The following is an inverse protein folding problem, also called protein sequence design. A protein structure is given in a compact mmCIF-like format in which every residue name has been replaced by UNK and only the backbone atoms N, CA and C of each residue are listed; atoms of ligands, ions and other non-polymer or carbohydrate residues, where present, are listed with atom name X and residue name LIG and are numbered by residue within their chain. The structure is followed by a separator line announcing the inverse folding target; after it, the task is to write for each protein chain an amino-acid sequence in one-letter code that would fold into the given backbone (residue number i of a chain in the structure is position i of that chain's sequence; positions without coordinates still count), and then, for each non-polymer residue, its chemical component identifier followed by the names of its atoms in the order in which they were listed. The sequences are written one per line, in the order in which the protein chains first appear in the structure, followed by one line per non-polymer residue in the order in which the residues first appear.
data_IF_042451963185
#
_entry.id   IF_042451963185
#
_cell.length_a   1.000
_cell.length_b   1.000
_cell.length_c   1.000
_cell.angle_alpha   90.00
_cell.angle_beta   90.00
_cell.angle_gamma   90.00
#
_symmetry.space_group_name_H-M   'P 1'
#
loop_
_entity.id
_entity.type
_entity.pdbx_description
1 polymer ?
#
# COMPACT_ATOMS: atom_id res chain seq x y z
N UNK A 1 5.00 -0.32 22.50
CA UNK A 1 4.65 -0.85 21.44
C UNK A 1 4.44 0.52 20.57
N UNK A 2 4.82 0.94 19.22
CA UNK A 2 5.12 1.77 18.84
C UNK A 2 3.97 1.99 17.43
N UNK A 3 2.91 3.07 17.82
CA UNK A 3 1.34 3.10 17.25
C UNK A 3 1.89 3.27 15.55
N UNK A 4 1.34 2.18 14.61
CA UNK A 4 1.47 2.86 13.17
C UNK A 4 0.73 3.88 12.66
N UNK A 5 1.05 4.42 11.68
CA UNK A 5 0.30 5.42 11.09
C UNK A 5 -1.07 4.85 10.37
N UNK A 6 -0.55 3.51 9.67
CA UNK A 6 -1.67 2.91 8.55
C UNK A 6 -2.70 2.09 9.62
N UNK A 7 -3.81 1.75 9.57
CA UNK A 7 -4.13 1.19 10.36
C UNK A 7 -4.40 -0.24 10.32
N UNK A 8 -4.51 -1.48 10.95
CA UNK A 8 -4.66 -2.90 10.74
C UNK A 8 -5.78 -3.06 9.51
N UNK A 9 -5.35 -4.12 8.72
CA UNK A 9 -5.86 -3.80 7.52
C UNK A 9 -6.99 -5.41 7.66
N UNK A 10 -8.33 -5.19 7.70
CA UNK A 10 -8.91 -6.16 7.81
C UNK A 10 -9.18 -6.72 6.96
N UNK A 11 -9.81 -6.02 5.33
CA UNK A 11 -10.41 -7.09 3.91
C UNK A 11 -9.37 -5.96 3.09
N UNK A 12 -8.65 -6.90 2.49
CA UNK A 12 -7.66 -6.29 0.88
C UNK A 12 -8.92 -6.97 -0.26
N UNK A 13 -9.35 -6.31 -1.22
CA UNK A 13 -9.93 -6.97 -2.30
C UNK A 13 -8.45 -7.30 -3.21
N UNK A 14 -7.69 -7.99 -3.43
CA UNK A 14 -7.04 -8.51 -4.34
C UNK A 14 -6.85 -7.71 -5.99
N UNK A 15 -6.04 -7.32 -6.52
CA UNK A 15 -5.80 -6.62 -7.72
C UNK A 15 -6.57 -5.32 -8.08
N UNK A 16 -7.17 -4.81 -7.18
CA UNK A 16 -7.70 -3.43 -7.03
C UNK A 16 -6.65 -2.43 -6.53
N UNK A 17 -6.22 -1.21 -7.24
CA UNK A 17 -4.48 -0.76 -7.41
C UNK A 17 -4.83 -0.17 -5.55
N UNK A 18 -5.86 0.22 -5.25
CA UNK A 18 -6.12 1.33 -3.59
C UNK A 18 -5.67 0.01 -2.71
N UNK A 19 -6.36 -0.96 -2.44
CA UNK A 19 -5.74 -2.24 -1.69
C UNK A 19 -4.68 -2.93 -1.91
N UNK A 20 -4.01 -3.12 -2.78
CA UNK A 20 -2.69 -3.26 -3.03
C UNK A 20 -1.55 -2.92 -2.56
N UNK A 21 -1.86 -1.42 -3.31
CA UNK A 21 -0.79 0.15 -2.74
C UNK A 21 -0.98 0.26 -1.51
N UNK A 22 -1.96 0.20 -0.75
CA UNK A 22 -2.35 -0.01 0.82
C UNK A 22 -1.35 -1.13 1.60
N UNK A 23 -2.27 -2.59 0.90
CA UNK A 23 -1.10 -3.48 1.45
C UNK A 23 0.25 -3.36 1.71
N UNK A 24 0.23 -2.54 0.54
CA UNK A 24 2.39 -3.02 0.43
C UNK A 24 2.50 -1.50 1.41
N UNK A 25 2.17 -0.52 1.60
CA UNK A 25 2.40 1.07 2.18
C UNK A 25 2.51 0.22 3.62
N UNK A 26 1.43 -0.23 4.04
CA UNK A 26 1.81 -0.97 5.45
C UNK A 26 2.60 -2.02 5.91
N UNK A 27 3.19 -2.91 4.48
CA UNK A 27 3.82 -3.96 5.02
C UNK A 27 5.37 -3.19 5.52
N UNK A 28 6.00 -2.09 4.20
CA UNK A 28 6.71 -1.49 4.54
C UNK A 28 6.96 -1.02 5.65
N UNK A 29 5.71 -0.40 6.35
CA UNK A 29 5.58 0.58 7.67
C UNK A 29 5.85 -0.22 8.91
N UNK A 30 5.81 -1.69 8.65
CA UNK A 30 5.84 -2.98 9.69
C UNK A 30 7.32 -2.84 10.20
N UNK A 31 8.07 -3.41 8.71
CA UNK A 31 9.79 -3.10 8.61
C UNK A 31 10.25 -2.00 9.12
N UNK A 32 9.87 -0.82 8.79
CA UNK A 32 10.39 0.58 9.23
C UNK A 32 10.49 -0.11 11.37
N UNK A 33 9.25 0.51 11.55
CA UNK A 33 9.04 -0.02 13.45
C UNK A 33 9.85 -0.91 13.61
N UNK A 34 9.41 -2.32 13.04
CA UNK A 34 10.71 -3.60 13.16
C UNK A 34 12.24 -3.33 13.10
N UNK A 35 13.01 -2.18 12.57
CA UNK A 35 13.74 -1.77 12.29
C UNK A 35 13.97 -0.54 13.58
N UNK A 36 13.05 -0.26 14.09
CA UNK A 36 13.47 0.88 15.28
C UNK A 36 13.03 2.47 14.93
N UNK A 37 12.36 2.45 13.20
CA UNK A 37 11.65 3.93 12.91
C UNK A 37 10.69 4.50 14.02
N UNK A 38 10.56 5.56 14.16
CA UNK A 38 9.58 6.39 14.72
C UNK A 38 8.54 7.31 14.14
N UNK A 39 6.98 6.52 13.41
CA UNK A 39 6.06 6.81 12.29
C UNK A 39 5.95 8.73 13.03
N UNK A 40 5.76 9.31 12.19
CA UNK A 40 5.46 10.88 12.23
C UNK A 40 7.42 11.76 12.64
N UNK A 41 8.20 11.16 13.22
CA UNK A 41 9.57 11.68 12.90
C UNK A 41 10.29 11.56 11.92
N UNK A 42 10.23 9.54 11.71
CA UNK A 42 11.68 9.65 10.57
C UNK A 42 10.45 8.77 9.04
N UNK A 43 9.07 8.82 9.06
CA UNK A 43 8.58 8.83 7.74
C UNK A 43 7.34 9.77 8.15
N UNK A 44 6.62 9.60 7.00
CA UNK A 44 5.26 10.24 6.93
C UNK A 44 4.15 8.85 6.04
N UNK A 45 2.29 9.10 5.82
CA UNK A 45 2.23 8.45 5.63
C UNK A 45 2.31 8.29 3.91
N UNK A 46 2.54 9.89 3.57
CA UNK A 46 3.24 10.40 2.30
C UNK A 46 4.62 9.23 1.58
N UNK A 47 5.67 9.38 2.30
CA UNK A 47 6.94 8.65 2.63
C UNK A 47 6.69 7.08 2.27
N UNK A 48 5.41 6.76 3.13
CA UNK A 48 5.04 5.25 2.84
C UNK A 48 4.57 4.85 1.34
N UNK A 49 3.58 5.70 1.01
CA UNK A 49 2.79 5.48 -0.62
C UNK A 49 4.40 5.63 -1.42
N UNK A 50 4.80 6.62 -1.41
CA UNK A 50 6.27 6.62 -2.23
C UNK A 50 6.76 5.36 -2.48
N UNK A 51 7.11 4.90 -1.21
CA UNK A 51 8.24 4.03 -1.05
C UNK A 51 7.21 2.35 -1.19
N UNK A 52 6.16 2.07 -1.71
CA UNK A 52 5.16 0.95 -2.44
C UNK A 52 5.21 1.81 -3.80
N UNK A 53 5.42 2.84 -4.63
CA UNK A 53 4.73 2.57 -5.75
C UNK A 53 5.69 2.46 -6.22
N UNK A 54 6.92 2.01 -6.62
CA UNK A 54 7.63 1.37 -7.78
C UNK A 54 6.99 -0.27 -7.31
N UNK A 55 6.50 -0.62 -6.63
CA UNK A 55 5.94 -2.19 -6.69
C UNK A 55 4.91 -2.17 -6.58
N UNK A 56 3.85 -1.29 -6.53
CA UNK A 56 2.46 -0.63 -6.82
C UNK A 56 2.48 -1.49 -8.99
N UNK A 57 3.54 -0.33 -9.12
CA UNK A 57 3.57 -0.42 -10.77
C UNK A 57 4.06 -1.33 -11.21
N UNK A 58 5.32 -1.58 -10.90
CA UNK A 58 5.21 -3.42 -11.20
C UNK A 58 4.14 -4.20 -11.16
N UNK A 59 3.51 -4.61 -10.02
CA UNK A 59 2.27 -5.08 -9.95
C UNK A 59 0.95 -5.22 -11.11
N UNK A 60 0.87 -3.69 -11.83
CA UNK A 60 -0.14 -3.38 -12.19
C UNK A 60 0.44 -3.22 -13.75
N UNK A 61 1.62 -3.39 -14.30
CA UNK A 61 2.66 -2.90 -15.53
C UNK A 61 2.48 -4.28 -16.06
N UNK A 62 1.76 -5.49 -15.97
CA UNK A 62 1.65 -6.39 -16.52
C UNK A 62 0.09 -6.47 -17.30
N UNK A 63 -0.14 -6.21 -18.42
CA UNK A 63 -1.72 -6.52 -18.58
C UNK A 63 -2.25 -7.42 -19.18
N UNK A 64 -1.44 -8.83 -18.51
CA UNK A 64 -2.10 -9.90 -18.50
C UNK A 64 -3.07 -10.22 -17.46
N UNK A 65 -2.94 -9.30 -16.39
CA UNK A 65 -3.58 -9.41 -15.47
C UNK A 65 -4.67 -8.25 -14.85
N UNK A 66 -5.07 -7.36 -15.88
CA UNK A 66 -5.60 -6.49 -15.90
C UNK A 66 -7.21 -6.68 -15.94
N UNK A 67 -7.88 -6.99 -14.53
CA UNK A 67 -9.14 -6.81 -14.57
C UNK A 67 -9.68 -5.90 -15.53
N UNK A 68 -11.18 -6.17 -16.32
CA UNK A 68 -11.65 -5.10 -16.89
C UNK A 68 -12.27 -4.74 -16.40
N UNK A 69 -12.52 -3.39 -15.69
CA UNK A 69 -13.66 -2.44 -15.43
C UNK A 69 -14.93 -2.28 -15.98
N UNK A 70 -16.21 -3.02 -16.16
CA UNK A 70 -16.98 -2.08 -16.51
C UNK A 70 -17.85 -1.48 -15.22
N UNK A 71 -17.54 -0.21 -15.77
CA UNK A 71 -18.57 1.02 -15.17
C UNK A 71 -19.53 1.31 -15.81
N UNK A 72 -20.84 0.74 -15.03
CA UNK A 72 -22.18 1.43 -15.62
C UNK A 72 -22.37 2.84 -15.55
N UNK A 73 -22.58 3.31 -16.75
CA UNK A 73 -22.63 4.50 -17.02
C UNK A 73 -23.92 4.89 -16.47
N UNK A 74 -24.94 5.45 -15.70
CA UNK A 74 -25.71 5.95 -15.11
C UNK A 74 -26.47 7.22 -16.25
#
# INVERSE_FOLDING_TARGET
MTKALIGKLHEVVPGELADEYLAMAYTIELSLISAGAVPGKDYTVLDLYKLAQPFALELFRDDSKQMRYQFPVE
#
